data_IF_353108735819
#
_entry.id   IF_353108735819
#
_cell.length_a   1.000
_cell.length_b   1.000
_cell.length_c   1.000
_cell.angle_alpha   90.00
_cell.angle_beta   90.00
_cell.angle_gamma   90.00
#
_symmetry.space_group_name_H-M   'P 1'
#
loop_
_entity.id
_entity.type
_entity.pdbx_description
1 polymer ?
#
# COMPACT_ATOMS: atom_id res chain seq x y z
N UNK A 1 -28.18 -9.35 6.74
CA UNK A 1 -26.96 -8.42 7.14
C UNK A 1 -27.94 -7.45 7.13
N UNK A 2 -27.98 -6.21 8.10
CA UNK A 2 -28.57 -5.42 8.09
C UNK A 2 -27.98 -3.93 8.12
N UNK A 3 -27.67 -3.44 6.97
CA UNK A 3 -26.95 -2.52 6.50
C UNK A 3 -27.83 -1.29 6.27
N UNK A 4 -27.97 -0.29 6.64
CA UNK A 4 -29.02 0.70 6.31
C UNK A 4 -27.98 1.43 4.92
N UNK A 5 -28.90 1.53 4.30
CA UNK A 5 -29.15 2.65 3.66
C UNK A 5 -27.95 3.82 3.34
N UNK A 6 -26.98 4.32 2.64
CA UNK A 6 -25.62 4.89 3.04
C UNK A 6 -24.89 5.26 4.17
N UNK A 7 -24.90 4.03 4.34
CA UNK A 7 -23.63 3.37 5.57
C UNK A 7 -22.58 3.60 5.11
N UNK A 8 -21.32 4.19 5.73
CA UNK A 8 -20.06 4.54 5.72
C UNK A 8 -19.06 3.49 5.74
N UNK A 9 -18.52 3.19 5.37
CA UNK A 9 -17.59 2.07 5.59
C UNK A 9 -15.88 2.46 5.05
N UNK A 10 -14.76 2.49 6.32
CA UNK A 10 -13.82 2.55 6.11
C UNK A 10 -13.38 0.99 5.27
N UNK A 11 -12.53 0.89 4.22
CA UNK A 11 -11.93 -0.38 3.61
C UNK A 11 -10.53 -0.12 3.79
N UNK A 12 -9.93 -0.53 4.85
CA UNK A 12 -8.23 -0.57 5.49
C UNK A 12 -8.08 -1.94 5.82
N UNK A 13 -6.67 -2.29 6.00
CA UNK A 13 -5.81 -3.53 6.26
C UNK A 13 -5.85 -2.96 7.83
N UNK A 14 -5.81 -1.67 8.72
CA UNK A 14 -5.61 -1.93 10.07
C UNK A 14 -4.43 -1.67 10.63
N UNK A 15 -3.30 -2.05 9.23
CA UNK A 15 -1.83 -1.79 9.45
C UNK A 15 -1.25 -0.91 8.85
N UNK A 16 -0.85 0.35 9.08
CA UNK A 16 -0.07 1.14 8.59
C UNK A 16 1.37 1.03 8.66
N UNK A 17 2.01 1.60 7.53
CA UNK A 17 3.53 1.34 6.99
C UNK A 17 4.43 2.76 6.94
N UNK A 18 5.26 2.70 7.68
CA UNK A 18 5.79 3.82 6.76
C UNK A 18 6.46 3.61 5.70
N UNK A 19 6.48 4.66 4.56
CA UNK A 19 7.03 5.36 3.25
C UNK A 19 9.00 4.58 3.68
N UNK A 20 9.58 4.59 4.62
CA UNK A 20 10.64 3.86 4.95
C UNK A 20 10.49 2.61 4.55
N UNK A 21 9.78 1.90 5.79
CA UNK A 21 9.77 0.41 5.82
C UNK A 21 9.58 0.09 4.30
N UNK A 22 8.26 0.68 3.37
CA UNK A 22 7.90 0.23 2.01
C UNK A 22 9.20 0.31 1.69
N UNK A 23 9.97 1.09 0.97
CA UNK A 23 10.89 0.77 0.43
C UNK A 23 12.43 0.00 0.78
N UNK A 24 12.25 -0.25 2.25
CA UNK A 24 13.42 -0.99 2.73
C UNK A 24 12.84 -2.80 2.07
N UNK A 25 11.39 -3.00 2.15
CA UNK A 25 11.26 -4.10 1.81
C UNK A 25 10.57 -4.43 0.14
N UNK A 26 10.80 -2.86 -0.62
CA UNK A 26 11.36 -2.77 -1.94
C UNK A 26 12.88 -3.28 -2.66
N UNK A 27 13.42 -2.63 -1.29
CA UNK A 27 14.80 -3.01 -1.44
C UNK A 27 15.20 -4.71 -1.46
N UNK A 28 14.46 -5.45 -1.06
CA UNK A 28 14.91 -6.49 -0.74
C UNK A 28 14.47 -7.36 -1.70
N UNK A 29 13.27 -7.02 -2.63
CA UNK A 29 12.81 -7.34 -3.96
C UNK A 29 13.61 -7.05 -4.95
N UNK A 30 14.67 -5.76 -4.81
CA UNK A 30 15.22 -5.16 -5.85
C UNK A 30 16.50 -6.55 -6.29
N UNK A 31 17.04 -6.30 -8.17
CA UNK A 31 17.96 -7.16 -8.63
C UNK A 31 19.06 -6.45 -8.86
N UNK A 32 19.42 -4.85 -8.58
CA UNK A 32 20.61 -4.39 -8.20
C UNK A 32 20.42 -3.36 -7.11
N UNK A 33 21.37 -3.26 -6.41
CA UNK A 33 21.90 -1.94 -4.88
C UNK A 33 21.19 -1.02 -5.90
N UNK A 34 20.59 0.15 -4.74
CA UNK A 34 20.28 1.38 -5.35
C UNK A 34 20.42 1.85 -3.55
N UNK A 35 20.44 3.16 -3.47
CA UNK A 35 20.76 4.58 -2.66
C UNK A 35 19.63 4.94 -2.32
N UNK A 36 19.04 4.98 -1.17
CA UNK A 36 17.69 5.58 -1.24
C UNK A 36 18.19 7.53 -0.56
N UNK A 37 17.48 8.93 -1.22
CA UNK A 37 17.65 9.79 -0.63
C UNK A 37 16.57 10.52 -0.67
N UNK A 38 16.59 11.44 0.12
CA UNK A 38 14.93 12.01 0.25
C UNK A 38 15.13 13.00 -0.63
N UNK A 39 14.05 13.31 -1.11
CA UNK A 39 13.71 14.37 -2.68
C UNK A 39 13.06 15.16 -2.12
N UNK A 40 13.77 16.72 -1.54
CA UNK A 40 13.09 17.72 -1.31
C UNK A 40 11.87 18.78 -1.70
N UNK A 41 12.07 18.66 -3.09
CA UNK A 41 10.80 18.64 -3.81
C UNK A 41 9.62 18.16 -3.65
N UNK A 42 10.03 16.85 -3.43
CA UNK A 42 8.97 15.77 -3.11
C UNK A 42 8.23 15.68 -1.51
N UNK A 43 8.68 16.45 -0.33
CA UNK A 43 8.51 16.82 0.80
C UNK A 43 6.87 17.80 0.42
N UNK A 44 6.05 17.33 1.69
CA UNK A 44 5.09 18.31 1.69
C UNK A 44 4.81 19.32 2.71
N UNK A 45 4.64 20.45 2.25
CA UNK A 45 4.50 21.83 3.31
C UNK A 45 3.73 21.09 4.82
N UNK A 46 2.84 20.23 4.71
CA UNK A 46 1.90 19.93 5.58
C UNK A 46 1.73 18.02 5.19
N UNK A 47 2.64 17.76 6.44
CA UNK A 47 2.39 16.31 6.55
C UNK A 47 1.64 15.64 7.76
N UNK A 48 0.69 14.64 7.14
CA UNK A 48 0.20 13.63 8.23
C UNK A 48 1.03 12.58 8.72
N UNK A 49 1.13 12.49 9.65
CA UNK A 49 2.52 11.97 10.53
C UNK A 49 1.70 10.45 10.33
N UNK A 50 0.74 10.24 10.70
CA UNK A 50 0.04 8.84 10.40
C UNK A 50 -1.16 8.96 9.52
N UNK A 51 -1.66 8.17 8.38
CA UNK A 51 -3.15 7.85 7.94
C UNK A 51 -3.19 6.25 8.03
N UNK A 52 -3.93 6.28 9.07
CA UNK A 52 -4.63 4.64 9.32
C UNK A 52 -5.83 4.42 9.20
N UNK A 53 -7.00 3.62 8.37
CA UNK A 53 -7.86 3.44 8.67
C UNK A 53 -8.20 2.08 9.56
N UNK A 54 -9.39 2.74 10.28
CA UNK A 54 -9.84 1.84 10.97
C UNK A 54 -11.20 0.68 10.38
N UNK A 55 -11.20 -0.46 9.66
CA UNK A 55 -11.99 -1.06 9.14
C UNK A 55 -13.09 -1.96 9.95
N UNK A 56 -13.12 -1.59 11.47
CA UNK A 56 -13.78 -2.48 12.76
C UNK A 56 -15.23 -2.56 11.93
N UNK A 57 -15.97 -1.40 11.83
CA UNK A 57 -17.04 -1.19 11.64
C UNK A 57 -17.44 -2.22 9.81
N UNK A 58 -16.39 -2.51 9.26
CA UNK A 58 -16.51 -3.28 8.11
C UNK A 58 -16.70 -4.81 7.99
N UNK A 59 -15.93 -4.55 9.19
CA UNK A 59 -15.36 -6.40 9.80
C UNK A 59 -16.63 -6.96 10.43
N UNK A 60 -17.81 -6.14 11.44
CA UNK A 60 -17.89 -6.25 12.40
C UNK A 60 -19.62 -6.33 11.64
N UNK A 61 -20.25 -5.43 10.40
CA UNK A 61 -20.90 -5.55 9.43
C UNK A 61 -21.30 -6.84 8.55
N UNK A 62 -19.82 -7.34 7.86
CA UNK A 62 -19.90 -7.95 6.81
C UNK A 62 -18.77 -9.72 7.17
N UNK A 63 -18.14 -9.49 8.31
CA UNK A 63 -16.93 -10.07 8.46
C UNK A 63 -15.57 -10.33 7.43
N UNK A 64 -15.97 -9.11 6.88
CA UNK A 64 -14.70 -8.68 5.98
C UNK A 64 -13.07 -8.50 6.45
N UNK A 65 -12.35 -8.73 6.20
CA UNK A 65 -11.16 -9.34 6.41
C UNK A 65 -10.21 -8.74 5.10
N UNK A 66 -8.87 -8.10 5.43
CA UNK A 66 -7.81 -7.64 4.20
C UNK A 66 -7.83 -9.02 3.75
N UNK A 67 -7.50 -9.81 2.93
CA UNK A 67 -6.87 -10.48 2.35
C UNK A 67 -6.08 -10.33 1.39
N UNK A 68 -4.88 -10.81 1.20
CA UNK A 68 -3.05 -10.74 0.82
C UNK A 68 -2.04 -10.97 1.46
N UNK A 69 -1.69 -10.93 1.16
CA UNK A 69 0.14 -11.01 1.52
C UNK A 69 0.98 -9.71 1.29
N UNK A 70 1.85 -9.25 1.77
CA UNK A 70 2.56 -8.53 1.75
C UNK A 70 3.46 -7.93 0.84
N UNK A 71 4.05 -9.23 1.27
CA UNK A 71 5.14 -9.51 0.50
C UNK A 71 5.33 -10.09 -1.22
N UNK A 72 3.70 -11.04 -1.31
CA UNK A 72 3.54 -11.48 -2.34
C UNK A 72 2.82 -9.94 -3.29
N UNK A 73 1.85 -9.03 -2.23
CA UNK A 73 1.75 -7.64 -3.00
C UNK A 73 2.88 -6.71 -3.82
N UNK A 74 4.00 -6.99 -3.32
CA UNK A 74 5.08 -5.93 -3.44
C UNK A 74 5.64 -6.52 -4.86
N UNK A 75 5.69 -8.26 -4.61
CA UNK A 75 6.48 -8.44 -5.75
C UNK A 75 5.39 -8.61 -7.13
N UNK A 76 4.35 -8.77 -7.07
CA UNK A 76 3.67 -8.26 -8.10
C UNK A 76 3.28 -7.10 -8.65
N UNK A 77 3.85 -6.52 -8.13
CA UNK A 77 3.92 -4.88 -8.32
C UNK A 77 5.03 -4.57 -9.11
N UNK A 78 6.43 -5.06 -8.46
CA UNK A 78 7.46 -5.26 -9.35
C UNK A 78 7.48 -6.08 -10.26
N UNK A 79 6.80 -7.06 -10.88
CA UNK A 79 6.87 -8.24 -11.96
C UNK A 79 5.80 -7.11 -12.68
N UNK A 80 4.84 -6.16 -12.54
CA UNK A 80 3.90 -5.78 -13.11
C UNK A 80 4.59 -4.47 -13.79
N UNK A 81 5.83 -3.99 -13.42
CA UNK A 81 6.48 -2.80 -13.39
C UNK A 81 7.45 -3.36 -14.54
N UNK A 82 8.25 -4.68 -14.13
CA UNK A 82 9.35 -5.15 -14.95
C UNK A 82 8.94 -5.27 -16.65
N UNK A 83 7.58 -5.90 -16.42
CA UNK A 83 6.77 -6.58 -17.74
C UNK A 83 6.53 -5.61 -18.76
N UNK A 84 6.15 -4.17 -17.84
CA UNK A 84 5.63 -2.82 -18.46
C UNK A 84 7.40 -2.56 -19.56
N UNK A 85 8.64 -2.57 -19.06
CA UNK A 85 10.08 -1.63 -19.42
C UNK A 85 9.98 -3.25 -21.31
N UNK A 86 9.61 -4.29 -20.52
CA UNK A 86 10.11 -5.12 -21.81
C UNK A 86 9.00 -5.03 -22.58
N UNK A 87 7.76 -4.38 -22.96
CA UNK A 87 7.31 -4.05 -23.92
C UNK A 87 7.67 -2.62 -24.38
N UNK A 88 8.12 -3.11 -25.49
CA UNK A 88 8.75 -1.33 -26.69
C UNK A 88 7.39 -0.88 -26.16
N UNK A 89 7.28 0.43 -26.05
CA UNK A 89 6.20 1.48 -26.13
C UNK A 89 5.55 0.92 -27.37
N UNK A 90 4.04 1.16 -27.14
CA UNK A 90 3.05 1.16 -27.62
C UNK A 90 2.80 3.61 -28.15
#
# INVERSE_FOLDING_TARGET
MDIADGSVFNVASGRPRSIASVVSDLRRHARVAFEVRVAADRMRASEIPVAAGDATRLRLATGWTPRGDWEAALADVLAHARGRLERPGR
#
